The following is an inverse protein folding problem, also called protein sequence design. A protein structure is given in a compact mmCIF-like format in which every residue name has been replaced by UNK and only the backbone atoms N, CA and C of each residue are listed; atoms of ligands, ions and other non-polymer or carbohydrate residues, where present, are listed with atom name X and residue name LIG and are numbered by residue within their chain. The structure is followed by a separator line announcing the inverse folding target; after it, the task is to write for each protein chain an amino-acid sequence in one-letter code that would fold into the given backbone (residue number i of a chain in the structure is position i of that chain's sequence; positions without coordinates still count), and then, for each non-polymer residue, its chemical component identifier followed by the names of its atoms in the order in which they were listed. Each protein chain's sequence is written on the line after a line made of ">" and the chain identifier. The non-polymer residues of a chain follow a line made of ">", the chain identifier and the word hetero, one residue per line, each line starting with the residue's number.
data_IF_730715571191
#
_entry.id   IF_730715571191
#
_cell.length_a   1.000
_cell.length_b   1.000
_cell.length_c   1.000
_cell.angle_alpha   90.00
_cell.angle_beta   90.00
_cell.angle_gamma   90.00
#
_symmetry.space_group_name_H-M   'P 1'
#
loop_
_entity.id
_entity.type
_entity.pdbx_description
1 polymer ?
#
# COMPACT_ATOMS: atom_id res chain seq x y z
N UNK A 1 -24.69 5.70 7.43
CA UNK A 1 -23.46 5.96 6.18
C UNK A 1 -24.66 5.24 5.08
N UNK A 2 -24.62 5.83 4.23
CA UNK A 2 -25.59 5.18 2.76
C UNK A 2 -24.50 4.15 2.07
N UNK A 3 -25.18 3.60 1.64
CA UNK A 3 -24.16 2.16 0.52
C UNK A 3 -23.25 3.17 -0.18
N UNK A 4 -23.78 3.66 -0.88
CA UNK A 4 -23.69 4.86 -1.67
C UNK A 4 -22.07 5.39 -1.67
N UNK A 5 -21.81 6.00 -0.06
CA UNK A 5 -21.16 6.59 0.58
C UNK A 5 -19.93 5.68 1.04
N UNK A 6 -20.32 4.66 1.25
CA UNK A 6 -19.14 4.03 1.43
C UNK A 6 -18.63 3.15 0.14
N UNK A 7 -19.38 3.21 -0.91
CA UNK A 7 -18.52 2.55 -2.24
C UNK A 7 -17.69 4.03 -2.45
N UNK A 8 -18.15 4.85 -2.30
CA UNK A 8 -17.25 6.36 -2.79
C UNK A 8 -16.11 6.41 -2.28
N UNK A 9 -16.32 6.30 -0.45
CA UNK A 9 -14.96 5.97 0.18
C UNK A 9 -14.03 5.02 -0.28
N UNK A 10 -14.55 4.12 -0.41
CA UNK A 10 -13.61 2.78 -0.80
C UNK A 10 -13.17 3.24 -2.17
N UNK A 11 -13.72 3.41 -3.26
CA UNK A 11 -12.72 4.16 -4.28
C UNK A 11 -12.27 4.96 -3.77
N UNK A 12 -12.40 6.40 -3.44
CA UNK A 12 -11.44 7.40 -2.53
C UNK A 12 -9.98 6.67 -2.47
N UNK A 13 -10.26 6.27 -1.26
CA UNK A 13 -8.83 5.26 -0.57
C UNK A 13 -8.52 3.92 -1.59
N UNK A 14 -9.37 3.53 -2.48
CA UNK A 14 -8.54 2.68 -3.31
C UNK A 14 -7.66 3.62 -4.56
N UNK A 15 -7.95 4.74 -4.86
CA UNK A 15 -6.98 5.76 -5.97
C UNK A 15 -6.27 6.35 -4.83
N UNK A 16 -5.80 6.17 -3.29
CA UNK A 16 -5.06 6.80 -2.57
C UNK A 16 -3.84 5.66 -2.43
N UNK A 17 -4.51 4.22 -2.47
CA UNK A 17 -3.37 3.26 -2.68
C UNK A 17 -3.29 2.41 -3.77
N UNK A 18 -3.14 3.37 -4.33
CA UNK A 18 -3.19 2.62 -6.23
C UNK A 18 -1.57 2.23 -6.13
N UNK A 19 -1.47 0.88 -6.10
CA UNK A 19 -0.13 0.37 -5.73
C UNK A 19 0.23 -0.89 -7.13
N UNK A 20 1.40 0.00 -7.50
CA UNK A 20 2.52 -0.70 -8.91
C UNK A 20 3.10 -1.76 -8.37
N UNK A 21 3.11 -2.03 -6.88
CA UNK A 21 4.61 -2.71 -6.53
C UNK A 21 4.34 -4.42 -7.06
N UNK A 22 2.74 -4.65 -6.80
CA UNK A 22 2.77 -6.01 -7.56
C UNK A 22 2.41 -6.20 -8.97
N UNK A 23 2.01 -5.17 -9.75
CA UNK A 23 1.98 -5.03 -10.88
C UNK A 23 3.90 -5.02 -11.70
N UNK A 24 4.77 -4.49 -10.85
CA UNK A 24 6.31 -5.02 -11.11
C UNK A 24 6.69 -6.02 -10.80
N UNK A 25 6.14 -6.61 -9.79
CA UNK A 25 6.64 -8.40 -9.18
C UNK A 25 6.12 -9.14 -10.37
N UNK A 26 4.54 -8.94 -10.96
CA UNK A 26 4.52 -9.57 -11.93
C UNK A 26 5.27 -9.65 -13.11
N UNK A 27 5.30 -8.21 -13.76
CA UNK A 27 5.73 -7.91 -14.68
C UNK A 27 7.88 -8.92 -14.60
N UNK A 28 7.93 -8.89 -13.51
CA UNK A 28 9.38 -9.25 -13.09
C UNK A 28 9.87 -10.29 -13.87
N UNK A 29 8.20 -11.59 -12.55
CA UNK A 29 7.76 -12.95 -13.43
C UNK A 29 7.97 -13.15 -14.48
N UNK A 30 7.17 -12.09 -15.67
CA UNK A 30 7.16 -12.43 -16.87
C UNK A 30 8.42 -12.12 -17.45
N UNK A 31 9.24 -11.34 -17.15
CA UNK A 31 10.38 -11.38 -17.80
C UNK A 31 11.48 -11.91 -17.76
N UNK A 32 11.06 -13.03 -16.44
CA UNK A 32 11.50 -14.41 -15.95
C UNK A 32 11.40 -15.40 -16.91
N UNK A 33 10.52 -15.86 -17.45
CA UNK A 33 9.79 -16.74 -18.01
C UNK A 33 8.56 -17.59 -17.25
N UNK A 34 7.84 -16.63 -16.23
CA UNK A 34 6.80 -16.98 -15.47
C UNK A 34 5.46 -17.40 -16.62
N UNK A 35 5.55 -18.69 -16.10
CA UNK A 35 3.96 -19.40 -16.96
C UNK A 35 2.74 -18.59 -16.70
N UNK A 36 2.04 -18.16 -17.59
CA UNK A 36 0.79 -17.89 -17.35
C UNK A 36 -0.07 -18.07 -16.41
N UNK A 37 -0.10 -19.52 -16.01
CA UNK A 37 -1.29 -20.16 -14.93
C UNK A 37 -0.21 -19.87 -13.58
N UNK A 38 1.05 -19.32 -13.65
CA UNK A 38 1.98 -18.93 -12.16
C UNK A 38 1.58 -17.68 -12.30
N UNK A 39 1.15 -16.81 -12.88
CA UNK A 39 1.17 -15.19 -13.24
C UNK A 39 -0.41 -14.84 -12.73
N UNK A 40 -1.30 -15.99 -13.63
CA UNK A 40 -2.46 -15.73 -12.58
C UNK A 40 -3.15 -16.11 -11.49
N UNK A 41 -2.49 -17.23 -10.69
CA UNK A 41 -2.39 -17.83 -9.41
C UNK A 41 -1.86 -17.16 -8.96
N UNK A 42 -0.79 -15.98 -8.86
CA UNK A 42 -0.53 -14.95 -7.88
C UNK A 42 -1.39 -13.22 -8.06
N UNK A 43 -2.12 -13.10 -9.48
CA UNK A 43 -3.08 -11.96 -9.28
C UNK A 43 -4.01 -12.47 -8.36
N UNK A 44 -4.58 -13.91 -9.36
CA UNK A 44 -5.49 -14.38 -8.06
C UNK A 44 -5.61 -14.16 -6.40
N UNK A 45 -4.44 -14.88 -5.99
CA UNK A 45 -4.23 -14.91 -4.54
C UNK A 45 -4.20 -13.14 -3.97
N UNK A 46 -3.52 -12.62 -4.57
CA UNK A 46 -3.44 -10.62 -4.45
C UNK A 46 -4.69 -10.42 -4.25
N UNK A 47 -5.37 -10.15 -5.80
CA UNK A 47 -6.82 -9.82 -5.44
C UNK A 47 -8.19 -10.10 -4.72
N UNK A 48 -8.13 -11.73 -4.81
CA UNK A 48 -8.73 -12.27 -3.56
C UNK A 48 -8.82 -12.15 -2.11
N UNK A 49 -7.61 -12.79 -2.13
CA UNK A 49 -6.75 -12.38 -0.55
C UNK A 49 -6.74 -11.50 -0.21
N UNK A 50 -6.96 -10.18 -0.54
CA UNK A 50 -6.91 -8.73 -0.23
C UNK A 50 -7.97 -8.50 -0.18
N UNK A 51 -9.39 -9.01 -0.66
CA UNK A 51 -10.43 -8.76 -0.84
C UNK A 51 -10.84 -9.45 0.66
N UNK A 52 -10.38 -11.08 0.45
CA UNK A 52 -11.52 -11.62 1.48
C UNK A 52 -10.26 -11.52 2.96
N UNK A 53 -9.46 -11.03 2.84
CA UNK A 53 -8.90 -10.52 4.37
C UNK A 53 -9.08 -9.28 4.39
N UNK A 54 -9.23 -8.34 3.94
CA UNK A 54 -10.16 -7.28 4.23
C UNK A 54 -11.31 -7.15 4.57
N UNK A 55 -12.35 -8.05 4.26
CA UNK A 55 -13.60 -8.27 4.65
C UNK A 55 -13.82 -9.00 5.90
N UNK A 56 -12.69 -10.44 6.45
CA UNK A 56 -13.05 -10.54 7.27
C UNK A 56 -12.09 -9.91 8.50
N UNK A 57 -11.27 -9.13 8.37
CA UNK A 57 -10.58 -8.13 9.27
C UNK A 57 -12.10 -7.20 9.77
N UNK A 58 -12.87 -6.63 8.69
CA UNK A 58 -14.00 -5.51 8.72
C UNK A 58 -14.93 -6.54 9.78
N UNK A 59 -15.31 -7.38 9.44
CA UNK A 59 -16.56 -8.18 10.19
C UNK A 59 -15.76 -8.41 11.57
N UNK A 60 -14.92 -9.30 11.42
CA UNK A 60 -14.35 -9.79 12.94
C UNK A 60 -13.84 -8.47 13.58
N UNK A 61 -13.17 -7.95 13.56
CA UNK A 61 -12.49 -6.80 14.31
C UNK A 61 -13.31 -5.21 13.79
N UNK A 62 -13.69 -4.71 12.85
CA UNK A 62 -14.23 -3.72 13.01
C UNK A 62 -15.25 -3.14 14.31
N UNK A 63 -16.41 -4.49 14.37
CA UNK A 63 -17.09 -4.38 15.66
C UNK A 63 -16.39 -3.71 17.14
N UNK A 64 -15.22 -4.13 17.20
CA UNK A 64 -14.83 -4.39 18.35
C UNK A 64 -14.09 -2.98 18.38
N UNK A 65 -13.52 -2.57 17.27
CA UNK A 65 -12.46 -1.39 17.05
C UNK A 65 -13.51 -0.25 17.36
N UNK A 66 -14.62 -0.40 16.76
CA UNK A 66 -15.57 1.01 16.75
C UNK A 66 -16.69 1.02 18.27
N UNK A 67 -16.12 0.22 18.82
CA UNK A 67 -16.46 0.18 20.48
C UNK A 67 -15.88 0.51 21.43
N UNK A 68 -14.73 0.91 20.86
CA UNK A 68 -13.03 1.30 21.72
C UNK A 68 -13.75 3.12 21.95
N UNK A 69 -13.78 3.21 22.96
CA UNK A 69 -13.33 5.26 23.07
C UNK A 69 -12.54 5.64 22.86
N UNK A 70 -11.67 6.04 21.39
CA UNK A 70 -10.65 6.38 21.28
C UNK A 70 -10.22 7.52 21.80
N UNK A 71 -11.53 8.41 22.24
CA UNK A 71 -10.98 9.05 22.86
C UNK A 71 -10.52 9.38 24.58
N UNK A 72 -11.12 7.94 25.18
CA UNK A 72 -10.04 7.54 26.49
C UNK A 72 -8.79 6.91 25.89
N UNK A 73 -8.34 6.39 24.91
CA UNK A 73 -6.87 6.10 24.26
C UNK A 73 -6.08 7.00 24.06
N UNK A 74 -6.95 8.39 23.31
CA UNK A 74 -5.97 9.69 23.27
C UNK A 74 -5.62 10.23 24.51
N UNK A 75 -4.13 10.35 24.67
CA UNK A 75 -4.33 11.21 26.17
C UNK A 75 -4.15 12.16 26.21
N UNK A 76 -4.86 13.02 27.12
CA UNK A 76 -4.63 14.16 27.07
C UNK A 76 -3.98 14.78 28.25
N UNK A 77 -2.75 14.39 28.73
CA UNK A 77 -1.94 14.34 29.42
C UNK A 77 -0.72 15.21 29.01
N UNK A 78 0.09 16.16 29.64
CA UNK A 78 1.39 16.97 28.66
C UNK A 78 2.76 15.85 28.76
N UNK A 79 2.35 14.81 29.23
CA UNK A 79 3.66 13.48 29.67
C UNK A 79 3.58 12.67 27.76
N UNK A 80 2.29 12.90 27.68
CA UNK A 80 2.17 11.91 25.98
C UNK A 80 2.25 12.76 24.67
N UNK A 81 1.85 14.70 24.72
CA UNK A 81 2.07 15.43 23.83
C UNK A 81 3.59 15.01 23.73
N UNK A 82 4.71 15.15 24.76
CA UNK A 82 6.17 14.92 24.60
C UNK A 82 6.42 13.54 24.07
N UNK A 83 5.80 12.45 24.38
CA UNK A 83 5.82 11.38 23.88
C UNK A 83 5.36 10.90 22.24
N UNK A 84 4.38 11.83 22.35
CA UNK A 84 4.37 12.15 21.02
C UNK A 84 5.42 12.53 19.73
N UNK A 85 5.89 14.01 20.50
CA UNK A 85 7.01 14.63 20.03
C UNK A 85 7.90 13.73 19.73
N UNK A 86 8.45 12.93 20.68
CA UNK A 86 9.66 12.04 20.64
C UNK A 86 9.83 11.04 19.62
N UNK A 87 8.72 10.69 20.00
CA UNK A 87 8.30 9.90 18.22
C UNK A 87 8.54 9.94 17.26
N UNK A 88 8.07 11.79 16.97
CA UNK A 88 7.79 12.28 15.73
C UNK A 88 9.92 12.75 15.49
N UNK A 89 9.94 12.88 16.67
CA UNK A 89 11.40 13.54 15.95
C UNK A 89 12.14 12.01 15.74
N UNK A 90 12.10 10.73 15.95
CA UNK A 90 12.26 9.65 15.96
C UNK A 90 12.34 8.95 14.59
N UNK A 91 10.82 9.31 14.23
CA UNK A 91 10.31 8.99 12.80
C UNK A 91 10.68 9.78 11.80
N UNK A 92 10.74 11.64 11.95
CA UNK A 92 11.45 12.36 11.13
C UNK A 92 12.93 12.17 10.87
N UNK A 93 13.27 12.03 11.67
CA UNK A 93 15.14 11.51 11.61
C UNK A 93 15.58 10.05 10.15
N UNK A 94 14.30 9.55 10.89
CA UNK A 94 14.63 8.32 10.41
C UNK A 94 13.95 8.22 8.73
N UNK A 95 13.23 8.96 8.62
CA UNK A 95 12.56 9.06 7.28
C UNK A 95 13.22 10.28 6.51
N UNK A 96 13.64 11.32 7.19
CA UNK A 96 14.98 12.04 6.50
C UNK A 96 16.48 11.18 5.99
N UNK A 97 16.83 10.75 7.49
CA UNK A 97 18.16 9.77 6.94
C UNK A 97 17.69 9.23 5.44
N UNK A 98 16.70 8.01 5.83
CA UNK A 98 16.36 6.88 4.85
C UNK A 98 16.41 7.63 3.24
N UNK A 99 15.60 9.34 3.10
CA UNK A 99 15.06 9.66 1.68
C UNK A 99 16.81 9.81 1.60
N UNK A 100 17.52 10.55 2.11
CA UNK A 100 18.69 11.06 1.94
C UNK A 100 19.97 10.26 0.91
N UNK A 101 19.53 8.75 2.22
CA UNK A 101 20.51 7.84 1.52
C UNK A 101 20.17 7.30 0.09
N UNK A 102 19.00 6.93 0.04
CA UNK A 102 17.98 6.40 -0.93
C UNK A 102 18.74 7.24 -1.89
N UNK A 103 18.35 8.84 -1.90
CA UNK A 103 18.72 10.00 -2.90
C UNK A 103 20.41 10.11 -3.43
N UNK A 104 21.03 9.65 -2.50
CA UNK A 104 22.56 9.51 -2.56
C UNK A 104 22.95 8.39 -3.09
N UNK A 105 22.09 7.26 -3.62
CA UNK A 105 22.42 5.83 -3.96
C UNK A 105 22.52 6.14 -5.09
N UNK A 106 23.60 5.79 -5.58
CA UNK A 106 23.62 5.96 -7.53
C UNK A 106 22.63 5.04 -8.13
N UNK A 107 22.20 5.40 -9.22
CA UNK A 107 21.29 4.23 -9.80
C UNK A 107 22.13 3.40 -10.53
N UNK A 108 22.12 2.52 -10.02
CA UNK A 108 23.19 1.26 -10.19
C UNK A 108 22.24 0.56 -11.08
N UNK A 109 22.29 0.56 -12.62
CA UNK A 109 21.52 -0.88 -13.42
C UNK A 109 21.49 -1.84 -12.43
N UNK A 110 19.82 -2.42 -12.25
CA UNK A 110 19.43 -3.22 -11.57
C UNK A 110 20.34 -4.10 -12.10
N UNK A 111 21.49 -5.22 -11.48
CA UNK A 111 21.60 -6.38 -12.15
C UNK A 111 20.71 -7.71 -12.98
N UNK A 112 21.31 -7.38 -14.30
CA UNK A 112 20.54 -8.57 -14.98
C UNK A 112 19.56 -9.66 -13.89
N UNK A 113 18.29 -9.62 -14.07
CA UNK A 113 18.05 -10.63 -13.42
C UNK A 113 18.14 -12.27 -13.43
N UNK A 114 19.33 -12.48 -12.62
CA UNK A 114 19.32 -13.71 -12.53
C UNK A 114 18.23 -14.16 -11.74
N UNK A 115 17.21 -15.15 -13.01
CA UNK A 115 16.04 -15.21 -12.34
C UNK A 115 16.30 -16.69 -11.84
N UNK A 116 16.39 -17.50 -10.92
CA UNK A 116 16.27 -18.95 -10.39
C UNK A 116 14.93 -19.31 -11.07
N UNK A 117 15.57 -19.95 -12.12
CA UNK A 117 14.90 -21.23 -12.85
C UNK A 117 14.48 -21.99 -12.14
N UNK A 118 12.83 -21.48 -11.91
CA UNK A 118 11.96 -22.26 -10.58
C UNK A 118 10.93 -21.61 -10.23
N UNK A 119 10.08 -20.20 -10.36
CA UNK A 119 9.12 -19.72 -10.39
C UNK A 119 7.79 -20.12 -10.78
N UNK A 120 7.69 -21.16 -10.00
CA UNK A 120 6.78 -22.23 -9.99
C UNK A 120 5.28 -21.74 -9.52
N UNK A 121 4.29 -22.36 -9.77
CA UNK A 121 3.23 -21.73 -9.22
C UNK A 121 2.98 -21.54 -8.22
N UNK A 122 3.58 -22.51 -6.88
CA UNK A 122 3.46 -22.19 -5.48
C UNK A 122 4.05 -21.29 -5.15
N UNK A 123 5.50 -20.80 -5.69
CA UNK A 123 6.64 -19.47 -5.31
C UNK A 123 5.45 -18.14 -5.23
N UNK A 124 4.78 -17.90 -6.67
CA UNK A 124 4.02 -16.99 -6.79
C UNK A 124 3.06 -16.91 -6.54
N UNK A 125 2.37 -17.82 -6.23
CA UNK A 125 0.95 -17.92 -5.08
C UNK A 125 1.30 -17.61 -3.77
N UNK A 126 2.54 -18.27 -3.39
CA UNK A 126 3.22 -17.16 -2.01
C UNK A 126 3.37 -16.20 -1.63
N UNK A 127 4.19 -15.96 -2.31
CA UNK A 127 4.23 -14.11 -2.70
C UNK A 127 3.23 -13.78 -2.98
N UNK A 128 1.82 -13.87 -3.79
CA UNK A 128 1.09 -13.28 -3.80
C UNK A 128 -0.41 -13.05 -2.31
N UNK A 129 0.13 -14.23 -1.17
CA UNK A 129 -0.50 -14.07 -0.06
C UNK A 129 0.40 -13.80 0.86
N UNK A 130 1.31 -13.36 0.85
CA UNK A 130 2.78 -11.97 1.96
C UNK A 130 1.88 -10.98 1.23
N UNK A 131 1.69 -10.75 -0.27
CA UNK A 131 1.02 -9.21 -0.66
C UNK A 131 0.02 -8.90 -0.23
N UNK A 132 -0.96 -9.73 0.27
CA UNK A 132 -2.10 -9.56 0.59
C UNK A 132 -2.51 -9.28 2.07
N UNK A 133 -1.31 -10.07 2.60
CA UNK A 133 -1.13 -10.00 3.89
C UNK A 133 -0.79 -8.42 4.21
N UNK A 134 0.88 -8.20 3.78
CA UNK A 134 0.89 -7.18 3.67
C UNK A 134 0.37 -5.78 3.74
N UNK A 135 -0.87 -5.90 3.09
CA UNK A 135 -1.88 -4.82 2.82
C UNK A 135 -2.50 -4.32 4.57
N UNK A 136 -2.21 -4.87 5.58
CA UNK A 136 -2.59 -4.44 6.95
C UNK A 136 -1.57 -3.43 7.24
N UNK A 137 -0.50 -3.21 6.50
CA UNK A 137 0.75 -2.08 6.66
C UNK A 137 -0.15 -0.62 5.72
N UNK A 138 -1.01 -0.79 5.10
CA UNK A 138 -1.47 -0.09 4.37
C UNK A 138 -2.76 0.88 4.60
N UNK A 139 -2.43 2.03 5.28
CA UNK A 139 -3.16 3.12 6.20
C UNK A 139 -4.59 3.38 5.24
N UNK A 140 -4.62 3.76 4.24
CA UNK A 140 -6.26 3.43 3.20
C UNK A 140 -6.90 2.16 3.35
N UNK A 141 -6.12 0.89 3.42
CA UNK A 141 -6.97 -0.38 3.42
C UNK A 141 -6.89 -0.15 5.00
N UNK A 142 -6.42 0.16 6.29
CA UNK A 142 -6.64 -0.37 7.77
C UNK A 142 -7.99 0.69 7.75
N UNK A 143 -7.92 2.15 7.47
CA UNK A 143 -9.38 3.04 6.92
C UNK A 143 -10.44 2.32 6.79
N UNK A 144 -10.50 1.74 5.88
CA UNK A 144 -11.62 1.10 4.73
C UNK A 144 -11.76 0.29 6.07
N UNK A 145 -11.20 -0.98 6.72
CA UNK A 145 -11.50 -1.85 7.38
C UNK A 145 -12.42 -1.49 8.49
N UNK A 146 -12.01 -0.35 9.42
CA UNK A 146 -12.76 0.49 10.55
C UNK A 146 -13.86 1.21 9.82
N UNK A 147 -14.06 1.61 8.48
CA UNK A 147 -15.51 2.27 8.55
C UNK A 147 -16.31 1.13 7.67
N UNK A 148 -15.92 0.07 6.99
CA UNK A 148 -16.44 -0.95 6.66
C UNK A 148 -17.19 -1.63 7.39
N UNK A 149 -16.58 -2.29 8.70
CA UNK A 149 -16.82 -2.53 10.16
C UNK A 149 -17.78 -1.88 10.81
N UNK A 150 -18.50 -1.00 10.51
CA UNK A 150 -19.39 -0.45 11.35
C UNK A 150 -20.81 -0.77 9.95
N UNK A 151 -21.00 -1.53 9.55
CA UNK A 151 -22.06 -1.93 8.22
C UNK A 151 -22.47 -3.81 8.54
N UNK A 152 -23.53 -3.72 9.11
CA UNK A 152 -24.02 -5.12 10.06
C UNK A 152 -23.73 -6.15 8.87
N UNK A 153 -24.44 -5.43 7.16
CA UNK A 153 -24.55 -6.47 6.19
C UNK A 153 -23.46 -6.67 5.35
N UNK A 154 -22.91 -8.02 5.36
CA UNK A 154 -21.96 -8.54 5.36
C UNK A 154 -21.78 -8.43 3.52
N UNK A 155 -22.87 -8.15 2.70
CA UNK A 155 -22.43 -7.85 1.20
C UNK A 155 -21.85 -6.81 1.23
N UNK A 156 -22.40 -5.50 1.91
CA UNK A 156 -21.96 -4.15 2.08
C UNK A 156 -20.14 -3.78 2.21
N UNK A 157 -19.63 -4.65 2.98
CA UNK A 157 -18.81 -5.08 3.30
C UNK A 157 -17.70 -5.31 2.13
N UNK A 158 -17.96 -7.06 1.95
CA UNK A 158 -17.63 -7.54 0.76
C UNK A 158 -17.40 -6.44 -0.37
N UNK A 159 -18.67 -5.76 -1.09
CA UNK A 159 -18.72 -4.57 -1.99
C UNK A 159 -17.79 -3.46 -1.97
N UNK A 160 -17.53 -3.31 -0.35
CA UNK A 160 -16.79 -2.23 -0.38
C UNK A 160 -15.16 -2.49 -0.35
N UNK A 161 -14.73 -3.44 0.27
CA UNK A 161 -13.41 -4.31 0.00
C UNK A 161 -12.84 -4.55 -1.79
N UNK A 162 -14.22 -4.92 -2.27
CA UNK A 162 -14.49 -5.22 -4.18
C UNK A 162 -14.00 -4.03 -4.72
N UNK A 163 -14.49 -2.77 -4.12
CA UNK A 163 -14.62 -1.69 -5.06
C UNK A 163 -13.08 -0.79 -4.86
N UNK A 164 -12.54 -1.26 -3.37
CA UNK A 164 -11.43 -0.67 -3.49
C UNK A 164 -10.47 -1.67 -3.81
N UNK A 165 -10.12 -2.94 -3.68
CA UNK A 165 -9.24 -3.83 -4.62
C UNK A 165 -9.50 -3.65 -5.70
N UNK A 166 -10.15 -3.36 -6.55
CA UNK A 166 -10.27 -3.07 -7.80
C UNK A 166 -9.66 -2.01 -8.61
N UNK A 167 -9.86 -0.61 -7.88
CA UNK A 167 -9.08 0.18 -8.20
C UNK A 167 -7.50 0.49 -7.42
N UNK A 168 -7.19 0.05 -6.36
CA UNK A 168 -5.76 0.06 -5.99
C UNK A 168 -5.09 -1.14 -6.76
N UNK A 169 -5.69 -2.27 -6.82
CA UNK A 169 -4.72 -3.42 -8.08
C UNK A 169 -4.99 -3.32 -9.56
N UNK A 170 -5.31 -2.01 -9.88
CA UNK A 170 -6.05 -1.68 -11.28
C UNK A 170 -5.06 -1.88 -12.48
N UNK A 171 -3.89 -1.68 -11.84
CA UNK A 171 -2.32 -1.82 -13.01
C UNK A 171 -2.08 -3.44 -12.66
N UNK A 172 -2.63 -4.04 -12.24
CA UNK A 172 -2.51 -5.97 -11.81
C UNK A 172 -3.30 -6.56 -12.83
N UNK A 173 -4.51 -5.51 -12.37
CA UNK A 173 -5.85 -6.31 -13.28
C UNK A 173 -5.46 -6.26 -14.68
N UNK A 174 -5.40 -4.61 -15.18
CA UNK A 174 -5.01 -4.61 -16.38
C UNK A 174 -3.73 -5.53 -17.04
N UNK A 175 -2.92 -5.46 -16.44
CA UNK A 175 -1.50 -6.56 -16.78
C UNK A 175 -1.91 -7.50 -17.12
N UNK A 176 -2.89 -8.51 -15.92
CA UNK A 176 -3.38 -9.83 -16.23
C UNK A 176 -4.25 -9.81 -17.71
N UNK A 177 -5.12 -8.64 -17.49
CA UNK A 177 -6.10 -9.32 -18.75
C UNK A 177 -4.93 -8.98 -20.04
N UNK A 178 -4.04 -8.00 -20.25
CA UNK A 178 -3.16 -7.55 -21.27
C UNK A 178 -2.39 -9.01 -21.67
N UNK A 179 -1.80 -9.66 -20.56
CA UNK A 179 -0.99 -10.72 -20.40
C UNK A 179 -2.01 -12.06 -21.18
N UNK A 180 -2.92 -12.05 -21.04
CA UNK A 180 -3.68 -13.49 -21.56
C UNK A 180 -4.17 -13.10 -22.73
N UNK A 181 -4.55 -11.87 -23.18
CA UNK A 181 -5.27 -11.43 -24.54
C UNK A 181 -4.13 -10.95 -25.56
N UNK A 182 -2.88 -10.67 -25.32
CA UNK A 182 -1.13 -10.52 -26.23
C UNK A 182 -0.52 -11.05 -26.22
N UNK A 183 0.56 -11.25 -27.26
CA UNK A 183 1.56 -11.99 -27.47
C UNK A 183 2.28 -11.22 -26.12
N UNK A 184 2.64 -12.14 -25.16
CA UNK A 184 3.53 -12.01 -24.13
C UNK A 184 4.78 -11.20 -24.12
N UNK A 185 5.41 -11.16 -25.05
CA UNK A 185 7.02 -10.64 -25.55
C UNK A 185 6.47 -8.87 -25.74
N UNK A 186 4.96 -8.65 -26.46
CA UNK A 186 5.00 -7.36 -26.49
C UNK A 186 4.55 -6.26 -25.81
N UNK A 187 3.94 -7.11 -24.51
CA UNK A 187 3.28 -6.85 -23.56
C UNK A 187 4.58 -6.70 -22.58
N UNK A 188 5.64 -7.02 -22.44
CA UNK A 188 6.64 -7.36 -21.38
C UNK A 188 7.68 -6.06 -22.23
N UNK A 189 7.71 -6.04 -23.48
CA UNK A 189 8.70 -5.07 -23.86
C UNK A 189 8.35 -3.97 -24.12
N UNK A 190 6.82 -3.05 -24.40
CA UNK A 190 6.44 -2.21 -24.11
C UNK A 190 6.32 -1.84 -22.48
N UNK A 191 5.92 -2.76 -21.98
CA UNK A 191 6.57 -2.41 -20.28
C UNK A 191 7.57 -1.68 -19.86
N UNK A 192 8.12 -2.57 -19.97
CA UNK A 192 10.09 -2.36 -19.83
C UNK A 192 10.40 -1.09 -20.47
N UNK A 193 10.28 -0.43 -21.34
CA UNK A 193 10.20 0.89 -22.04
C UNK A 193 9.73 1.84 -21.49
N UNK A 194 8.16 1.92 -21.39
CA UNK A 194 7.66 3.03 -20.37
C UNK A 194 8.12 2.80 -18.72
N UNK A 195 8.27 1.38 -17.87
CA UNK A 195 8.85 1.62 -16.64
C UNK A 195 10.39 2.21 -16.43
N UNK A 196 10.98 2.22 -17.88
CA UNK A 196 12.04 2.67 -17.71
C UNK A 196 12.24 4.23 -17.68
N UNK A 197 10.88 5.09 -18.63
CA UNK A 197 11.01 6.25 -18.56
C UNK A 197 10.45 6.52 -17.22
N UNK A 198 9.54 5.88 -16.44
CA UNK A 198 8.31 7.32 -15.50
C UNK A 198 9.34 6.01 -13.98
N UNK A 199 9.85 4.94 -14.11
CA UNK A 199 10.71 5.15 -12.99
C UNK A 199 11.50 6.28 -12.08
N UNK A 200 12.23 6.68 -12.32
CA UNK A 200 13.12 7.70 -12.16
C UNK A 200 12.43 8.52 -11.82
N UNK A 201 10.68 9.38 -12.42
CA UNK A 201 10.25 9.95 -11.68
C UNK A 201 9.76 9.41 -10.79
N UNK A 202 8.96 8.52 -10.52
CA UNK A 202 8.16 7.91 -9.39
C UNK A 202 9.66 8.02 -8.59
N UNK A 203 10.78 7.12 -8.55
CA UNK A 203 11.55 7.10 -7.59
C UNK A 203 11.79 8.55 -6.97
N UNK A 204 12.12 9.87 -7.67
CA UNK A 204 12.15 11.25 -6.97
C UNK A 204 10.66 11.45 -6.51
N UNK A 205 9.83 11.39 -6.81
CA UNK A 205 8.58 11.48 -6.27
C UNK A 205 8.34 11.17 -4.65
N UNK A 206 8.69 9.62 -4.87
CA UNK A 206 8.44 9.36 -3.31
C UNK A 206 9.59 9.79 -2.79
N UNK A 207 10.87 9.64 -3.11
CA UNK A 207 12.17 10.18 -2.32
C UNK A 207 11.54 11.94 -1.95
N UNK A 208 11.11 12.62 -2.56
CA UNK A 208 10.17 14.61 -2.39
C UNK A 208 9.68 14.02 -0.73
N UNK A 209 8.75 13.09 -1.57
CA UNK A 209 7.58 12.96 -0.33
C UNK A 209 7.87 12.33 0.76
N UNK A 210 9.15 11.58 0.99
CA UNK A 210 9.46 11.19 2.10
C UNK A 210 10.56 12.58 3.09
N UNK A 211 11.28 12.84 2.33
CA UNK A 211 11.79 13.88 2.99
C UNK A 211 11.07 15.14 3.32
N UNK A 212 9.77 15.61 2.63
CA UNK A 212 8.74 16.36 3.06
C UNK A 212 8.14 15.99 4.55
N UNK A 213 7.81 14.26 4.40
CA UNK A 213 6.76 13.92 5.44
C UNK A 213 8.56 14.27 6.49
N UNK A 214 8.93 13.53 6.60
CA UNK A 214 10.05 13.39 7.52
C UNK A 214 10.45 15.10 7.98
N UNK A 215 10.85 15.93 7.14
CA UNK A 215 10.61 17.41 7.27
C UNK A 215 9.08 18.01 7.94
N UNK A 216 8.40 17.72 7.80
CA UNK A 216 7.04 17.95 8.74
C UNK A 216 6.86 17.61 9.96
N UNK A 217 7.43 16.45 10.40
CA UNK A 217 7.17 15.71 11.81
C UNK A 217 8.59 16.56 12.51
N UNK A 218 9.74 16.74 11.82
CA UNK A 218 10.53 17.42 12.49
C UNK A 218 10.06 18.88 12.95
N UNK A 219 9.52 19.44 12.27
CA UNK A 219 8.94 20.91 12.43
C UNK A 219 8.05 20.89 12.98
N UNK A 220 7.39 20.15 13.54
CA UNK A 220 5.69 19.65 14.59
C UNK A 220 6.44 19.45 15.53
N UNK A 221 7.67 18.78 15.90
CA UNK A 221 8.48 18.15 17.14
C UNK A 221 9.17 19.40 18.29
N UNK A 222 9.42 20.12 17.10
CA UNK A 222 10.20 21.21 16.99
C UNK A 222 9.45 22.85 17.15
N UNK A 223 8.69 22.77 16.69
CA UNK A 223 7.12 23.60 17.57
C UNK A 223 6.30 23.38 18.98
N UNK A 224 6.45 22.06 18.68
CA UNK A 224 5.79 21.42 20.07
C UNK A 224 7.22 21.94 21.45
N UNK A 225 8.73 21.66 21.37
CA UNK A 225 9.60 21.80 22.51
C UNK A 225 9.56 23.47 22.42
N UNK A 226 8.91 23.97 21.41
CA UNK A 226 9.27 25.55 21.79
C UNK A 226 7.82 26.52 22.10
N UNK A 227 6.58 25.83 22.00
CA UNK A 227 5.54 26.39 22.64
C UNK A 227 4.54 25.46 23.27
N UNK A 228 4.87 24.09 24.00
CA UNK A 228 3.79 23.43 24.41
C UNK A 228 3.00 22.77 23.78
N UNK A 229 3.01 23.19 22.59
CA UNK A 229 1.53 22.81 21.77
C UNK A 229 1.77 22.06 20.16
N UNK A 230 1.69 20.79 19.81
CA UNK A 230 1.98 20.41 18.23
C UNK A 230 0.93 21.45 17.53
N UNK A 231 1.81 21.13 16.31
CA UNK A 231 0.84 21.93 15.53
C UNK A 231 0.01 21.68 14.27
N UNK A 232 0.63 19.89 14.39
CA UNK A 232 -0.60 19.01 13.77
C UNK A 232 -1.46 18.71 14.82
N UNK A 233 -2.83 18.60 14.36
CA UNK A 233 -4.21 18.21 15.10
C UNK A 233 -3.71 16.71 15.56
N UNK A 234 -3.19 15.92 16.83
CA UNK A 234 -3.33 14.71 17.21
C UNK A 234 -4.74 13.77 17.00
#
# INVERSE_FOLDING_TARGET
>A
MRMTQLLLTAFALGLASLDFTATVLALGALGAGARDRALLAFGCVCIFGTLAFGATLSLVIGPRITGLDWSSLLPHDPAEDLIAAVVEVLLGIGLVTWGIVRALRPTTTPPKPTVPRGLGLMSLAAVGILFALAAIFDPPFLSLVVIAGRYEHFWSVVAAHATWVSVSHAPLILLLVLALSTDHDLVASRFQYWWRRIRPIIVRLVTAAVLLTGALLLLDAAWYFITGDLFLPT
#
